data_IF_506028367687
#
_entry.id   IF_506028367687
#
_cell.length_a   1.000
_cell.length_b   1.000
_cell.length_c   1.000
_cell.angle_alpha   90.00
_cell.angle_beta   90.00
_cell.angle_gamma   90.00
#
_symmetry.space_group_name_H-M   'P 1'
#
loop_
_entity.id
_entity.type
_entity.pdbx_description
1 polymer ?
#
# COMPACT_ATOMS: atom_id res chain seq x y z
N UNK A 1 12.13 -25.04 -17.58
CA UNK A 1 11.62 -23.63 -17.58
C UNK A 1 12.51 -23.07 -16.76
N UNK A 2 13.26 -22.55 -17.69
CA UNK A 2 14.85 -21.76 -17.39
C UNK A 2 14.83 -20.12 -17.72
N UNK A 3 13.92 -19.65 -18.10
CA UNK A 3 13.33 -17.92 -18.88
C UNK A 3 12.29 -17.43 -18.36
N UNK A 4 11.61 -17.98 -17.31
CA UNK A 4 10.38 -17.39 -15.83
C UNK A 4 10.76 -16.27 -15.63
N UNK A 5 10.87 -15.10 -15.33
CA UNK A 5 10.98 -13.71 -14.03
C UNK A 5 10.85 -14.93 -12.96
N UNK A 6 11.46 -14.22 -11.79
CA UNK A 6 10.93 -14.58 -10.10
C UNK A 6 9.36 -13.87 -10.49
N UNK A 7 8.58 -14.75 -9.65
CA UNK A 7 7.02 -14.13 -9.50
C UNK A 7 7.36 -12.86 -7.80
N UNK A 8 8.08 -13.04 -7.48
CA UNK A 8 8.14 -11.54 -6.13
C UNK A 8 8.59 -10.36 -7.20
N UNK A 9 9.31 -10.47 -8.43
CA UNK A 9 9.58 -8.88 -9.38
C UNK A 9 8.63 -8.78 -10.19
N UNK A 10 6.94 -8.70 -9.85
CA UNK A 10 5.88 -8.26 -10.14
C UNK A 10 5.70 -7.47 -9.12
N UNK A 11 5.69 -7.56 -7.56
CA UNK A 11 5.34 -6.25 -6.76
C UNK A 11 6.61 -5.57 -5.89
N UNK A 12 7.86 -6.45 -6.09
CA UNK A 12 8.81 -5.66 -5.42
C UNK A 12 9.61 -4.93 -6.03
N UNK A 13 10.08 -3.73 -5.74
CA UNK A 13 10.68 -2.95 -6.83
C UNK A 13 12.29 -3.29 -6.73
N UNK A 14 13.00 -3.17 -7.97
CA UNK A 14 14.48 -3.21 -8.48
C UNK A 14 15.24 -2.07 -7.06
N UNK A 15 16.37 -2.50 -7.47
CA UNK A 15 17.20 -1.37 -6.19
C UNK A 15 17.38 -0.08 -7.08
N UNK A 16 17.10 0.13 -8.10
CA UNK A 16 16.97 1.66 -8.91
C UNK A 16 15.74 1.82 -9.63
N UNK A 17 14.61 1.31 -8.82
CA UNK A 17 13.55 1.50 -9.65
C UNK A 17 12.61 2.27 -8.32
N UNK A 18 11.67 3.58 -8.51
CA UNK A 18 11.29 4.16 -8.15
C UNK A 18 9.41 3.59 -8.03
N UNK A 19 8.87 4.02 -7.38
CA UNK A 19 7.29 3.22 -7.27
C UNK A 19 6.60 4.05 -8.01
N UNK A 20 7.00 5.63 -8.27
CA UNK A 20 6.54 6.53 -9.11
C UNK A 20 7.35 7.52 -9.96
N UNK A 21 6.70 7.33 -11.13
CA UNK A 21 7.84 8.62 -12.11
C UNK A 21 6.78 9.87 -12.73
N UNK A 22 7.28 10.55 -13.09
CA UNK A 22 6.22 11.59 -13.32
C UNK A 22 6.79 11.89 -14.41
N UNK A 23 5.98 11.79 -15.54
CA UNK A 23 6.58 12.98 -17.04
C UNK A 23 5.43 13.94 -17.44
N UNK A 24 5.80 15.30 -17.33
CA UNK A 24 5.01 16.21 -17.81
C UNK A 24 4.87 16.10 -19.31
N UNK A 25 3.86 16.38 -19.61
CA UNK A 25 3.69 16.22 -21.12
C UNK A 25 3.65 17.75 -22.05
N UNK A 26 4.65 17.80 -22.82
CA UNK A 26 5.06 18.99 -23.20
C UNK A 26 3.70 19.38 -24.76
N UNK A 27 3.06 18.51 -25.21
CA UNK A 27 2.58 18.65 -26.05
C UNK A 27 1.16 18.98 -25.99
N UNK A 28 0.43 18.70 -24.49
CA UNK A 28 -0.96 19.11 -24.32
C UNK A 28 -0.67 19.93 -22.88
N UNK A 29 -1.85 20.81 -22.98
CA UNK A 29 -1.06 21.48 -21.74
C UNK A 29 -2.31 21.36 -20.72
N UNK A 30 -1.39 21.71 -19.06
CA UNK A 30 -1.99 20.99 -18.11
C UNK A 30 -2.25 18.98 -18.05
N UNK A 31 -1.11 18.61 -18.89
CA UNK A 31 -1.44 17.23 -18.79
C UNK A 31 -0.19 16.58 -18.16
N UNK A 32 0.38 15.33 -17.35
CA UNK A 32 1.23 15.05 -16.75
C UNK A 32 0.74 13.14 -16.89
N UNK A 33 1.83 12.08 -17.29
CA UNK A 33 1.51 10.70 -17.15
C UNK A 33 2.56 10.09 -16.25
N UNK A 34 1.56 9.50 -15.12
CA UNK A 34 2.07 8.42 -14.17
C UNK A 34 2.90 7.46 -14.33
N UNK A 35 3.74 7.11 -14.24
CA UNK A 35 4.13 5.77 -14.20
C UNK A 35 4.56 4.91 -12.87
N UNK A 36 3.55 3.70 -12.16
CA UNK A 36 3.61 3.37 -11.68
C UNK A 36 4.36 2.03 -11.73
N UNK A 37 5.46 2.05 -11.20
CA UNK A 37 6.11 0.40 -11.06
C UNK A 37 5.84 -0.70 -9.78
N UNK A 38 5.71 -1.98 -10.36
CA UNK A 38 5.36 -2.98 -10.07
C UNK A 38 3.97 -2.67 -9.26
N UNK A 39 3.02 -2.10 -10.43
CA UNK A 39 1.26 -1.85 -10.28
C UNK A 39 0.60 -2.35 -11.23
N UNK A 40 -0.55 -2.98 -11.26
CA UNK A 40 -1.49 -3.70 -12.28
C UNK A 40 -2.78 -3.11 -12.32
N UNK A 41 -3.26 -3.63 -13.32
CA UNK A 41 -4.96 -2.90 -13.57
C UNK A 41 -5.96 -2.67 -12.15
N UNK A 42 -5.22 -3.45 -11.09
CA UNK A 42 -6.35 -2.88 -9.82
C UNK A 42 -5.78 -1.44 -9.67
N UNK A 43 -4.58 -1.32 -9.45
CA UNK A 43 -4.48 -0.16 -9.06
C UNK A 43 -5.10 1.23 -10.05
N UNK A 44 -4.46 0.83 -11.33
CA UNK A 44 -4.93 1.90 -12.30
C UNK A 44 -6.06 2.24 -12.40
N UNK A 45 -6.91 0.50 -12.65
CA UNK A 45 -8.92 1.26 -12.42
C UNK A 45 -9.19 2.27 -11.38
N UNK A 46 -9.06 1.47 -10.35
CA UNK A 46 -9.49 2.16 -9.36
C UNK A 46 -9.18 4.45 -9.55
N UNK A 47 -7.85 4.33 -9.69
CA UNK A 47 -6.97 5.59 -9.32
C UNK A 47 -8.25 6.45 -10.90
N UNK A 48 -7.95 5.63 -12.07
CA UNK A 48 -8.66 6.34 -13.56
C UNK A 48 -10.64 6.75 -12.95
N UNK A 49 -10.64 5.60 -12.15
CA UNK A 49 -11.98 6.33 -12.01
C UNK A 49 -12.32 7.10 -10.66
N UNK A 50 -11.48 7.34 -9.77
CA UNK A 50 -11.73 8.19 -8.21
C UNK A 50 -10.89 9.62 -8.85
N UNK A 51 -10.16 9.72 -10.01
CA UNK A 51 -9.96 11.11 -10.33
C UNK A 51 -10.60 12.06 -11.73
N UNK A 52 -11.12 10.92 -12.24
CA UNK A 52 -12.10 11.58 -12.88
C UNK A 52 -13.62 11.96 -12.39
N UNK A 53 -14.20 11.52 -11.47
CA UNK A 53 -14.95 12.27 -10.48
C UNK A 53 -14.82 13.40 -10.09
N UNK A 54 -13.67 14.02 -10.43
CA UNK A 54 -13.45 15.58 -10.12
C UNK A 54 -13.60 16.54 -11.09
N UNK A 55 -14.26 17.07 -11.38
CA UNK A 55 -15.13 17.94 -12.64
C UNK A 55 -13.82 19.13 -13.27
N UNK A 56 -12.55 19.23 -12.67
CA UNK A 56 -11.87 19.92 -12.97
C UNK A 56 -10.56 19.07 -13.87
N UNK A 57 -11.17 17.88 -13.99
CA UNK A 57 -10.08 16.69 -14.45
C UNK A 57 -10.80 16.64 -16.12
N UNK A 58 -9.93 16.98 -17.07
CA UNK A 58 -10.71 16.67 -18.37
C UNK A 58 -10.70 15.12 -19.33
N UNK A 59 -9.59 14.64 -18.59
CA UNK A 59 -9.40 13.26 -18.73
C UNK A 59 -8.17 12.77 -18.24
N UNK A 60 -8.50 11.41 -17.93
CA UNK A 60 -7.98 10.36 -17.45
C UNK A 60 -8.16 8.87 -17.62
N UNK A 61 -6.81 8.89 -18.31
CA UNK A 61 -6.83 7.03 -18.50
C UNK A 61 -5.51 6.51 -18.54
N UNK A 62 -5.82 5.23 -18.10
CA UNK A 62 -4.74 4.26 -18.05
C UNK A 62 -4.41 3.14 -18.44
N UNK A 63 -3.24 2.78 -18.59
CA UNK A 63 -2.76 1.50 -20.05
C UNK A 63 -1.73 0.33 -19.27
N UNK A 64 -2.03 -0.86 -19.35
CA UNK A 64 -0.49 -1.13 -18.89
C UNK A 64 0.19 -1.75 -20.74
N UNK A 65 1.42 -1.64 -20.45
CA UNK A 65 2.19 -1.09 -22.11
C UNK A 65 2.27 -2.76 -22.81
N UNK A 66 2.52 -3.70 -21.46
CA UNK A 66 2.81 -4.80 -21.99
C UNK A 66 2.18 -5.82 -20.91
N UNK A 67 2.19 -7.27 -20.82
CA UNK A 67 1.40 -7.31 -19.92
C UNK A 67 3.05 -8.23 -18.89
N UNK A 68 3.89 -8.61 -19.43
CA UNK A 68 4.78 -9.06 -18.77
C UNK A 68 6.11 -8.20 -18.69
N UNK A 69 5.35 -6.69 -18.46
CA UNK A 69 6.04 -5.88 -17.51
C UNK A 69 5.02 -5.36 -16.34
N UNK A 70 4.97 -5.44 -15.24
CA UNK A 70 4.38 -4.94 -13.94
C UNK A 70 4.48 -3.97 -13.95
N UNK A 71 4.19 -2.90 -15.05
CA UNK A 71 4.20 -1.58 -15.20
C UNK A 71 2.55 -0.58 -15.44
N UNK A 72 2.61 0.04 -15.01
CA UNK A 72 0.45 0.91 -15.47
C UNK A 72 1.36 2.30 -15.68
N UNK A 73 0.95 2.90 -16.41
CA UNK A 73 0.84 4.51 -16.70
C UNK A 73 -0.31 5.01 -16.43
N UNK A 74 -1.22 6.12 -16.34
CA UNK A 74 -1.62 6.71 -15.63
C UNK A 74 -1.73 8.28 -16.20
N UNK A 75 -2.56 8.69 -17.54
CA UNK A 75 -1.91 9.99 -18.32
C UNK A 75 -3.37 11.00 -17.21
N UNK A 76 -3.32 12.38 -17.19
CA UNK A 76 -4.08 13.10 -16.51
C UNK A 76 -4.08 14.25 -17.23
N UNK A 77 -5.32 14.94 -17.34
CA UNK A 77 -5.49 16.64 -17.59
C UNK A 77 -6.29 17.31 -17.26
N UNK A 78 -5.72 18.49 -16.46
CA UNK A 78 -7.13 18.81 -16.04
C UNK A 78 -6.94 20.33 -17.04
N UNK A 79 -8.01 21.12 -16.55
CA UNK A 79 -8.51 22.45 -17.05
C UNK A 79 -7.94 23.75 -16.72
N UNK A 80 -6.90 23.18 -15.82
CA UNK A 80 -5.87 24.53 -15.60
C UNK A 80 -6.02 24.92 -14.14
N UNK A 81 -7.35 24.48 -13.48
CA UNK A 81 -7.84 25.33 -12.13
C UNK A 81 -6.87 24.21 -11.10
N UNK A 82 -6.37 23.11 -11.26
CA UNK A 82 -5.74 21.92 -10.92
C UNK A 82 -4.75 21.63 -11.52
N UNK A 83 -3.97 21.40 -10.47
CA UNK A 83 -2.72 20.56 -11.06
C UNK A 83 -3.25 19.30 -11.55
N UNK A 84 -2.04 18.19 -12.59
CA UNK A 84 -2.67 16.91 -12.63
C UNK A 84 -1.99 16.13 -11.20
N UNK A 85 -1.32 16.62 -10.83
CA UNK A 85 -0.56 16.25 -9.61
C UNK A 85 -1.50 16.51 -8.03
N UNK A 86 -1.65 17.50 -8.31
CA UNK A 86 -3.03 17.93 -7.30
C UNK A 86 -4.38 16.86 -7.40
N UNK A 87 -4.56 16.74 -9.14
CA UNK A 87 -5.52 15.81 -9.28
C UNK A 87 -5.47 14.63 -8.90
N UNK A 88 -4.95 13.83 -9.22
CA UNK A 88 -4.05 12.70 -8.40
C UNK A 88 -4.13 12.26 -6.62
N UNK A 89 -3.51 13.49 -6.00
CA UNK A 89 -3.45 13.18 -4.56
C UNK A 89 -4.88 13.23 -3.92
N UNK A 90 -5.86 14.27 -5.03
CA UNK A 90 -7.06 14.44 -4.31
C UNK A 90 -7.61 12.79 -4.26
N UNK A 91 -7.71 12.47 -5.78
CA UNK A 91 -7.78 10.89 -6.01
C UNK A 91 -7.91 10.03 -5.03
N UNK A 92 -6.49 9.90 -5.02
CA UNK A 92 -5.92 8.11 -3.89
C UNK A 92 -6.03 9.36 -2.41
N UNK A 93 -6.67 10.08 -1.83
CA UNK A 93 -7.79 10.50 -0.47
C UNK A 93 -8.60 10.33 -0.46
N UNK A 94 -9.44 10.53 -2.00
CA UNK A 94 -10.53 10.11 -1.86
C UNK A 94 -11.53 8.42 -1.75
N UNK A 95 -10.47 7.99 -2.42
CA UNK A 95 -10.19 6.67 -2.23
C UNK A 95 -9.69 5.60 -0.74
N UNK A 96 -8.83 6.00 0.06
CA UNK A 96 -8.51 5.78 0.93
C UNK A 96 -9.38 5.80 2.21
N UNK A 97 -10.21 6.98 2.12
CA UNK A 97 -11.34 7.59 2.57
C UNK A 97 -12.54 6.48 2.33
N UNK A 98 -12.96 6.29 0.83
CA UNK A 98 -14.07 5.41 0.77
C UNK A 98 -13.94 3.66 1.17
N UNK A 99 -12.50 3.52 0.92
CA UNK A 99 -12.47 2.01 1.40
C UNK A 99 -12.07 1.95 2.59
N UNK A 100 -11.53 2.93 3.73
CA UNK A 100 -12.02 2.77 5.08
C UNK A 100 -13.45 3.15 5.50
N UNK A 101 -14.39 3.88 4.98
CA UNK A 101 -15.37 3.92 5.50
C UNK A 101 -16.37 2.44 5.07
N UNK A 102 -15.90 1.43 3.60
CA UNK A 102 -16.43 0.31 3.62
C UNK A 102 -16.07 -0.22 4.37
N UNK A 103 -14.95 -0.33 4.84
CA UNK A 103 -14.31 -1.84 6.05
C UNK A 103 -14.90 -1.25 7.11
N UNK A 104 -14.94 0.08 7.76
CA UNK A 104 -15.77 -0.07 8.77
C UNK A 104 -17.47 -0.39 9.09
N UNK A 105 -18.25 0.06 7.53
CA UNK A 105 -19.86 -0.18 7.94
C UNK A 105 -19.48 -1.62 7.49
N UNK A 106 -18.50 -2.61 7.01
CA UNK A 106 -18.38 -4.23 6.41
C UNK A 106 -18.32 -4.86 7.97
N UNK A 107 -17.33 -3.97 8.56
CA UNK A 107 -16.77 -4.79 10.00
C UNK A 107 -18.41 -4.71 11.23
N UNK A 108 -18.72 -3.79 11.19
CA UNK A 108 -19.99 -3.63 11.82
C UNK A 108 -21.06 -4.52 11.36
N UNK A 109 -21.57 -4.53 9.85
CA UNK A 109 -22.71 -5.09 9.66
C UNK A 109 -22.22 -7.20 9.84
N UNK A 110 -21.05 -7.41 9.71
CA UNK A 110 -20.32 -8.65 9.93
C UNK A 110 -20.48 -9.24 11.70
N UNK A 111 -20.35 -8.15 12.23
CA UNK A 111 -20.52 -8.51 13.96
C UNK A 111 -21.79 -8.64 14.09
N UNK A 112 -23.07 -7.59 13.43
CA UNK A 112 -24.49 -7.94 13.66
C UNK A 112 -24.78 -8.61 13.30
N UNK A 113 -24.49 -9.63 12.28
CA UNK A 113 -25.10 -10.56 11.37
C UNK A 113 -24.45 -12.02 12.19
N UNK A 114 -24.12 -11.78 13.69
CA UNK A 114 -24.13 -13.56 14.07
C UNK A 114 -22.90 -14.23 13.95
N UNK A 115 -22.42 -14.30 12.88
CA UNK A 115 -21.13 -14.74 12.52
C UNK A 115 -20.00 -14.61 13.27
N UNK A 116 -19.60 -15.44 14.15
CA UNK A 116 -19.07 -15.54 15.75
C UNK A 116 -17.76 -14.33 15.59
N UNK A 117 -17.32 -13.62 16.10
CA UNK A 117 -16.03 -13.06 16.58
C UNK A 117 -14.40 -13.33 16.13
N UNK A 118 -14.70 -13.12 14.68
CA UNK A 118 -13.01 -12.87 14.50
C UNK A 118 -12.31 -11.89 14.96
N UNK A 119 -11.74 -12.43 16.52
CA UNK A 119 -10.98 -11.74 17.27
C UNK A 119 -9.51 -11.57 16.31
N UNK A 120 -9.37 -10.51 15.68
CA UNK A 120 -8.13 -9.85 14.95
C UNK A 120 -7.73 -8.82 16.08
N UNK A 121 -7.23 -9.56 16.94
CA UNK A 121 -6.14 -9.02 18.15
C UNK A 121 -4.78 -8.46 17.48
N UNK A 122 -4.92 -7.26 17.59
CA UNK A 122 -3.86 -6.55 17.35
C UNK A 122 -3.55 -5.97 18.48
N UNK A 123 -2.31 -6.87 19.47
CA UNK A 123 -1.83 -7.02 21.00
C UNK A 123 -0.70 -7.64 20.78
N UNK A 124 0.50 -7.58 20.63
CA UNK A 124 1.48 -7.81 21.25
C UNK A 124 1.61 -8.05 22.74
N UNK A 125 1.54 -8.90 23.58
CA UNK A 125 1.44 -9.09 25.01
C UNK A 125 2.78 -10.23 24.41
N UNK A 126 3.98 -9.71 25.08
CA UNK A 126 5.20 -10.26 25.52
C UNK A 126 5.20 -11.91 26.01
N UNK A 127 5.36 -12.67 25.07
CA UNK A 127 5.33 -14.27 25.41
C UNK A 127 7.13 -14.34 25.17
N UNK A 128 7.71 -13.96 25.83
CA UNK A 128 9.59 -13.75 25.76
C UNK A 128 9.75 -15.80 25.34
N UNK A 129 10.93 -16.30 24.44
CA UNK A 129 11.18 -17.64 24.49
C UNK A 129 11.06 -18.12 23.32
N UNK A 130 12.13 -17.67 22.46
CA UNK A 130 12.16 -18.56 21.40
C UNK A 130 12.30 -18.05 19.56
N UNK A 131 13.57 -17.50 19.16
CA UNK A 131 12.99 -16.86 18.30
C UNK A 131 13.19 -18.71 17.04
N UNK A 132 12.53 -18.55 15.79
CA UNK A 132 12.40 -19.60 15.16
C UNK A 132 13.26 -20.31 14.23
N UNK A 133 14.57 -19.40 14.39
CA UNK A 133 15.14 -19.01 13.08
C UNK A 133 17.00 -19.18 13.36
N UNK A 134 17.24 -19.64 14.83
CA UNK A 134 18.60 -19.11 15.19
C UNK A 134 18.77 -21.04 15.38
N UNK A 135 19.63 -22.11 14.55
CA UNK A 135 20.27 -23.13 14.67
C UNK A 135 21.47 -22.85 15.40
N UNK A 136 21.87 -21.95 16.28
CA UNK A 136 23.39 -22.40 17.22
C UNK A 136 22.93 -21.76 18.34
N UNK A 137 22.56 -22.66 19.63
CA UNK A 137 22.40 -22.11 21.02
C UNK A 137 23.25 -21.50 21.66
N UNK A 138 24.22 -20.40 21.59
CA UNK A 138 25.29 -19.73 21.94
C UNK A 138 24.93 -18.57 22.17
N UNK A 139 24.18 -18.29 24.00
CA UNK A 139 23.85 -16.89 24.00
C UNK A 139 24.73 -16.26 24.69
N UNK A 140 25.37 -15.04 24.57
CA UNK A 140 26.25 -14.25 25.42
C UNK A 140 25.43 -13.93 26.66
N UNK A 141 26.05 -14.25 27.74
CA UNK A 141 25.86 -13.75 28.70
C UNK A 141 26.16 -12.10 29.43
N UNK A 142 25.85 -11.44 29.43
CA UNK A 142 26.15 -9.73 29.15
C UNK A 142 25.19 -9.43 31.24
N UNK A 143 26.06 -9.07 32.37
CA UNK A 143 25.87 -8.57 33.66
C UNK A 143 25.19 -7.26 33.86
N UNK A 144 24.74 -7.38 34.93
CA UNK A 144 24.08 -6.28 36.08
C UNK A 144 23.14 -5.79 36.26
N UNK A 145 23.39 -6.16 38.01
CA UNK A 145 22.03 -4.82 38.67
C UNK A 145 21.37 -5.34 40.06
N UNK A 146 21.89 -5.56 41.01
CA UNK A 146 21.41 -5.30 42.47
C UNK A 146 19.90 -5.37 42.61
N UNK A 147 19.73 -6.37 43.76
CA UNK A 147 18.87 -6.01 44.92
C UNK A 147 17.89 -5.34 45.30
N UNK A 148 16.57 -6.25 45.76
CA UNK A 148 16.17 -5.44 46.91
C UNK A 148 14.84 -6.70 47.05
N UNK A 149 14.30 -7.43 48.21
CA UNK A 149 13.40 -7.98 49.04
C UNK A 149 12.24 -7.20 49.16
N UNK A 150 11.37 -8.85 48.75
CA UNK A 150 9.94 -8.91 50.03
C UNK A 150 8.83 -8.59 48.95
N UNK A 151 8.08 -10.32 49.09
CA UNK A 151 6.46 -10.47 48.71
C UNK A 151 6.05 -9.55 50.26
N UNK A 152 4.70 -9.66 49.93
CA UNK A 152 3.54 -10.12 50.51
C UNK A 152 2.20 -10.35 49.82
N UNK A 153 1.84 -11.40 49.71
CA UNK A 153 0.57 -11.75 48.87
C UNK A 153 -0.73 -11.35 50.17
N UNK A 154 -2.04 -11.00 49.67
CA UNK A 154 -2.95 -10.51 50.27
C UNK A 154 -3.84 -10.93 48.62
#
# INVERSE_FOLDING_TARGET
MTNAPNRFDLFILGPDERRVEIVEDTKIPNAATFWFNKEDHTMGNMLRHAVLENPAVLFCGYKVPHPLEPKVFVKIQTDGSLTPTDALRQGCTKLIAQISSLKQAWRTEVQMSGAGTVEVGGGYQGRSGMDPYDPSGQGYAGASGEGAGNYVDL
#
